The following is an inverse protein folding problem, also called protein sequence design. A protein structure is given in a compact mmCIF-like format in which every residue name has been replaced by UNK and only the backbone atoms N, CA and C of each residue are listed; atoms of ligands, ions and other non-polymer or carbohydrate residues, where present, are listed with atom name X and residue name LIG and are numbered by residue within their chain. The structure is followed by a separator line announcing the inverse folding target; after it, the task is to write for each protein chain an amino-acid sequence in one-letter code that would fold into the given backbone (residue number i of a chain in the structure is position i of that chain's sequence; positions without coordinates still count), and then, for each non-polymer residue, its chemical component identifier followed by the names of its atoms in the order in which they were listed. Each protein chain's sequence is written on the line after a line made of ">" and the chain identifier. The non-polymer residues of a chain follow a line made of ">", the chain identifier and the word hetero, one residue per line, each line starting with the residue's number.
data_IF_958251276398
#
_entry.id   IF_958251276398
#
_cell.length_a   1.000
_cell.length_b   1.000
_cell.length_c   1.000
_cell.angle_alpha   90.00
_cell.angle_beta   90.00
_cell.angle_gamma   90.00
#
_symmetry.space_group_name_H-M   'P 1'
#
loop_
_entity.id
_entity.type
_entity.pdbx_description
1 polymer ?
#
# COMPACT_ATOMS: atom_id res chain seq x y z
N UNK A 1 -15.43 2.16 21.61
CA UNK A 1 -14.44 2.72 20.34
C UNK A 1 -15.39 4.14 19.70
N UNK A 2 -14.99 4.89 19.50
CA UNK A 2 -15.75 6.05 18.53
C UNK A 2 -15.41 5.40 17.30
N UNK A 3 -16.66 6.58 16.35
CA UNK A 3 -16.25 6.18 14.99
C UNK A 3 -15.03 6.59 14.20
N UNK A 4 -14.30 7.38 15.06
CA UNK A 4 -13.30 8.04 14.65
C UNK A 4 -11.70 7.06 14.96
N UNK A 5 -12.35 6.48 16.05
CA UNK A 5 -10.82 5.55 16.33
C UNK A 5 -11.15 4.48 15.55
N UNK A 6 -12.70 3.60 15.09
CA UNK A 6 -12.67 2.31 13.86
C UNK A 6 -11.78 3.36 12.46
N UNK A 7 -12.47 4.30 12.14
CA UNK A 7 -12.31 4.78 10.82
C UNK A 7 -10.42 4.68 10.52
N UNK A 8 -9.80 5.13 11.67
CA UNK A 8 -8.23 5.00 11.89
C UNK A 8 -7.46 3.89 11.66
N UNK A 9 -8.33 2.90 12.29
CA UNK A 9 -7.98 1.18 12.50
C UNK A 9 -8.05 0.68 10.87
N UNK A 10 -9.25 1.12 10.33
CA UNK A 10 -9.73 0.34 8.83
C UNK A 10 -9.10 1.15 7.96
N UNK A 11 -8.63 2.51 8.02
CA UNK A 11 -7.48 2.93 6.97
C UNK A 11 -5.60 2.42 7.16
N UNK A 12 -5.58 2.34 8.52
CA UNK A 12 -4.12 1.66 8.39
C UNK A 12 -4.21 0.35 8.31
N UNK A 13 -5.07 -0.30 8.24
CA UNK A 13 -4.74 -1.57 8.18
C UNK A 13 -5.51 -1.85 6.58
N UNK A 14 -6.34 -0.69 6.12
CA UNK A 14 -6.63 -1.01 4.69
C UNK A 14 -5.09 -0.56 3.52
N UNK A 15 -4.74 0.53 4.00
CA UNK A 15 -3.25 1.06 3.90
C UNK A 15 -2.13 -0.11 3.76
N UNK A 16 -1.56 -0.85 4.91
CA UNK A 16 -1.05 -2.32 4.87
C UNK A 16 -1.66 -3.29 4.20
N UNK A 17 -2.88 -3.74 3.87
CA UNK A 17 -3.28 -4.91 3.44
C UNK A 17 -3.04 -4.24 1.80
N UNK A 18 -3.59 -3.11 1.20
CA UNK A 18 -3.15 -2.71 -0.19
C UNK A 18 -1.71 -2.53 0.05
N UNK A 19 -0.25 -2.64 0.28
CA UNK A 19 0.51 -2.64 0.22
C UNK A 19 0.88 -3.60 0.13
N UNK A 20 0.67 -4.69 0.50
CA UNK A 20 1.06 -6.52 0.79
C UNK A 20 0.34 -6.73 -0.60
N UNK A 21 -0.66 -6.28 -1.01
CA UNK A 21 -1.41 -7.37 -2.75
C UNK A 21 -0.30 -6.19 -3.45
N UNK A 22 -0.29 -5.18 -3.54
CA UNK A 22 0.69 -4.48 -4.53
C UNK A 22 1.85 -4.69 -4.72
N UNK A 23 3.13 -5.23 -3.73
CA UNK A 23 3.95 -5.70 -3.81
C UNK A 23 3.83 -6.94 -4.01
N UNK A 24 3.37 -8.11 -3.46
CA UNK A 24 3.13 -9.40 -3.88
C UNK A 24 2.47 -9.66 -5.58
N UNK A 25 1.68 -8.37 -6.38
CA UNK A 25 1.63 -8.82 -7.56
C UNK A 25 2.80 -7.92 -8.08
N UNK A 26 3.08 -6.86 -7.73
CA UNK A 26 4.24 -6.47 -8.39
C UNK A 26 5.80 -7.54 -8.74
N UNK A 27 6.01 -8.49 -7.67
CA UNK A 27 6.95 -9.02 -7.94
C UNK A 27 6.34 -10.95 -7.98
N UNK A 28 5.33 -11.35 -8.64
CA UNK A 28 4.85 -11.74 -9.48
C UNK A 28 4.02 -13.19 -8.17
N UNK A 29 4.13 -12.76 -7.20
CA UNK A 29 3.54 -13.78 -6.44
C UNK A 29 1.91 -14.18 -6.65
N UNK A 30 1.39 -13.00 -6.96
CA UNK A 30 -0.06 -13.18 -6.61
C UNK A 30 -0.60 -12.76 -8.23
N UNK A 31 -1.67 -13.41 -8.93
CA UNK A 31 -2.41 -13.19 -10.29
C UNK A 31 -1.78 -14.28 -11.42
N UNK A 32 -0.62 -13.04 -11.56
CA UNK A 32 0.18 -13.51 -13.01
C UNK A 32 1.71 -13.44 -12.82
N UNK A 33 2.16 -14.95 -12.88
CA UNK A 33 3.59 -14.48 -12.95
C UNK A 33 4.63 -14.17 -14.04
N UNK A 34 5.27 -13.06 -14.18
CA UNK A 34 5.83 -11.89 -14.79
C UNK A 34 7.19 -13.35 -15.23
N UNK A 35 6.77 -13.75 -16.76
CA UNK A 35 7.80 -14.43 -17.60
C UNK A 35 8.72 -13.67 -18.65
N UNK A 36 8.69 -12.07 -18.74
CA UNK A 36 9.36 -11.71 -19.52
C UNK A 36 9.60 -10.36 -18.41
N UNK A 37 10.61 -9.60 -18.83
CA UNK A 37 11.24 -8.25 -18.03
C UNK A 37 10.12 -7.00 -18.65
N UNK A 38 9.46 -7.57 -19.46
CA UNK A 38 8.55 -6.32 -20.27
C UNK A 38 7.06 -6.35 -18.66
N UNK A 39 6.69 -7.90 -18.80
CA UNK A 39 5.74 -7.98 -18.17
C UNK A 39 5.80 -7.52 -16.31
N UNK A 40 7.38 -7.91 -16.01
CA UNK A 40 7.33 -7.39 -14.68
C UNK A 40 7.45 -5.76 -14.63
N UNK A 41 8.03 -5.27 -15.74
CA UNK A 41 8.06 -3.65 -15.68
C UNK A 41 6.29 -3.26 -15.60
N UNK A 42 5.93 -3.52 -16.33
CA UNK A 42 4.99 -3.01 -16.51
C UNK A 42 3.78 -3.67 -14.95
N UNK A 43 4.42 -4.84 -14.46
CA UNK A 43 3.40 -4.92 -13.15
C UNK A 43 3.69 -3.80 -12.20
N UNK A 44 4.89 -3.61 -11.76
CA UNK A 44 5.58 -2.55 -11.11
C UNK A 44 5.19 -1.17 -11.29
N UNK A 45 4.79 -0.85 -13.04
CA UNK A 45 4.01 0.70 -13.22
C UNK A 45 2.43 0.72 -12.68
N UNK A 46 1.84 -0.66 -12.84
CA UNK A 46 0.44 -0.36 -12.72
C UNK A 46 0.46 -0.38 -11.39
N UNK A 47 1.33 -1.31 -10.14
CA UNK A 47 1.15 -0.93 -8.84
C UNK A 47 1.09 -0.03 -8.46
N UNK A 48 2.28 0.56 -9.09
CA UNK A 48 2.98 1.85 -8.47
C UNK A 48 1.65 3.31 -9.21
N UNK A 49 1.43 3.14 -9.94
CA UNK A 49 0.39 3.76 -10.08
C UNK A 49 -1.14 3.38 -9.27
N UNK A 50 -1.24 2.55 -9.09
CA UNK A 50 -2.66 2.19 -7.86
C UNK A 50 -2.17 2.71 -6.50
N UNK A 51 -0.95 2.40 -6.32
CA UNK A 51 -0.69 3.35 -4.98
C UNK A 51 -0.24 4.66 -4.91
N UNK A 52 0.09 5.18 -5.66
CA UNK A 52 0.07 6.54 -5.97
C UNK A 52 -1.66 7.50 -6.08
N UNK A 53 -2.36 6.96 -6.74
CA UNK A 53 -4.05 7.59 -6.61
C UNK A 53 -4.20 7.27 -5.60
N UNK A 54 -4.20 6.09 -4.78
CA UNK A 54 -4.52 5.91 -3.37
C UNK A 54 -3.97 6.79 -2.58
N UNK A 55 -2.75 6.78 -2.46
CA UNK A 55 -1.99 7.74 -1.59
C UNK A 55 -2.41 9.03 -1.84
N UNK A 56 -2.72 9.78 -3.18
CA UNK A 56 -3.27 11.01 -3.34
C UNK A 56 -4.76 11.34 -3.32
N UNK A 57 -5.38 10.39 -3.24
CA UNK A 57 -6.61 10.06 -2.57
C UNK A 57 -7.03 10.44 -0.94
N UNK A 58 -6.12 9.63 -0.23
CA UNK A 58 -6.48 9.95 0.85
C UNK A 58 -5.89 11.02 1.25
N UNK A 59 -4.65 11.97 0.63
CA UNK A 59 -4.49 12.96 0.86
C UNK A 59 -5.33 14.27 0.87
N UNK A 60 -6.23 14.27 -0.25
CA UNK A 60 -7.63 14.88 -0.73
C UNK A 60 -8.63 14.64 0.35
N UNK A 61 -9.36 13.34 0.25
CA UNK A 61 -10.28 13.06 0.98
C UNK A 61 -10.77 13.11 2.48
N UNK A 62 -9.37 12.71 3.72
CA UNK A 62 -8.92 12.60 4.99
C UNK A 62 -9.01 14.29 5.45
N UNK A 63 -8.34 15.20 4.82
CA UNK A 63 -8.36 16.55 5.24
C UNK A 63 -10.00 17.54 5.07
N UNK A 64 -10.38 16.86 4.03
CA UNK A 64 -11.69 17.25 3.48
C UNK A 64 -13.19 16.80 4.40
N UNK A 65 -13.02 15.89 4.78
CA UNK A 65 -13.95 15.20 6.07
C UNK A 65 -12.87 15.45 7.39
N UNK A 66 -12.39 16.78 7.88
CA UNK A 66 -11.73 16.97 8.86
C UNK A 66 -11.22 15.94 9.27
N UNK A 67 -10.96 14.76 9.26
CA UNK A 67 -10.31 13.45 10.15
C UNK A 67 -8.75 13.63 9.88
N UNK A 68 -7.96 14.63 10.58
CA UNK A 68 -6.53 15.10 10.01
C UNK A 68 -5.73 13.76 11.27
N UNK A 69 -6.03 12.74 12.07
CA UNK A 69 -5.62 12.19 12.92
C UNK A 69 -5.41 10.55 11.95
N UNK A 70 -6.76 10.37 11.05
CA UNK A 70 -6.60 9.77 10.10
C UNK A 70 -5.80 9.71 9.34
N UNK A 71 -5.37 10.68 8.79
CA UNK A 71 -4.53 11.51 7.89
C UNK A 71 -3.33 11.07 8.16
N UNK A 72 -3.02 11.14 9.41
CA UNK A 72 -1.60 11.04 10.46
C UNK A 72 -1.21 9.57 9.85
N UNK A 73 -2.22 8.56 10.16
CA UNK A 73 -2.32 6.91 10.03
C UNK A 73 -1.88 7.08 8.38
N UNK A 74 -2.70 7.26 7.46
CA UNK A 74 -3.11 7.28 6.12
C UNK A 74 -1.25 7.25 5.85
N UNK A 75 -0.93 8.29 6.04
CA UNK A 75 1.14 8.98 5.45
C UNK A 75 2.13 7.67 6.88
N UNK A 76 1.63 7.58 7.53
CA UNK A 76 2.67 6.70 8.23
C UNK A 76 2.52 5.46 7.81
N UNK A 77 1.53 4.79 7.31
CA UNK A 77 1.12 3.41 6.96
C UNK A 77 1.49 3.43 5.34
N UNK A 78 1.29 4.27 4.80
CA UNK A 78 2.07 4.05 3.26
C UNK A 78 3.05 4.66 2.92
N UNK A 79 3.85 5.32 3.85
CA UNK A 79 4.98 5.21 4.13
C UNK A 79 6.27 4.06 4.69
N UNK A 80 5.81 3.88 5.92
CA UNK A 80 6.07 2.24 6.90
C UNK A 80 6.03 0.66 5.93
N UNK A 81 4.66 0.67 5.49
CA UNK A 81 4.37 -0.51 5.17
C UNK A 81 5.13 -1.16 3.76
N UNK A 82 5.09 -0.24 2.75
CA UNK A 82 5.73 -0.39 2.02
C UNK A 82 7.59 -1.24 1.83
N UNK A 83 7.93 0.16 3.05
CA UNK A 83 9.65 -0.05 2.89
C UNK A 83 9.66 -1.94 3.99
N UNK A 84 8.58 -1.55 4.98
CA UNK A 84 8.99 -2.83 5.66
C UNK A 84 8.66 -4.19 4.66
N UNK A 85 7.17 -4.22 4.18
CA UNK A 85 6.89 -5.48 3.41
C UNK A 85 8.21 -5.53 2.31
N UNK A 86 8.54 -4.51 1.57
CA UNK A 86 10.08 -4.90 0.39
C UNK A 86 11.13 -5.50 1.49
N UNK A 87 11.22 -5.14 2.78
CA UNK A 87 12.39 -5.63 2.96
C UNK A 87 12.18 -7.28 3.68
N UNK A 88 10.92 -7.16 4.66
CA UNK A 88 10.72 -8.35 4.47
C UNK A 88 10.47 -9.48 3.23
N UNK A 89 9.82 -9.12 2.16
CA UNK A 89 10.22 -10.00 1.52
C UNK A 89 11.56 -10.30 0.56
N UNK A 90 12.86 -8.93 0.13
CA UNK A 90 13.93 -9.53 0.31
C UNK A 90 14.77 -10.38 0.75
N UNK A 91 13.95 -10.76 2.91
CA UNK A 91 14.76 -11.17 3.70
C UNK A 91 14.53 -12.63 3.59
N UNK A 92 12.89 -12.77 2.89
CA UNK A 92 12.29 -14.11 2.67
C UNK A 92 12.78 -14.58 1.46
N UNK A 93 13.06 -13.98 0.63
CA UNK A 93 13.98 -14.49 -0.39
C UNK A 93 15.14 -14.66 -0.52
N UNK A 94 15.93 -14.32 0.70
CA UNK A 94 17.37 -14.79 0.33
C UNK A 94 17.40 -15.52 1.73
N UNK A 95 16.81 -16.40 2.37
CA UNK A 95 16.70 -17.53 3.14
C UNK A 95 16.25 -19.04 2.90
#
# INVERSE_FOLDING_TARGET
>A
MDGRGVARVVVGVGNVLLCCVLLLVAVGVLFVEPVTRAEETAAWHLAGRIYGWWFLGGLVLLPALGMTRTLAVHLATMIAAPAVLFTLVVLAAVR
#
